data_IF_139031351106
#
_entry.id   IF_139031351106
#
_cell.length_a   1.000
_cell.length_b   1.000
_cell.length_c   1.000
_cell.angle_alpha   90.00
_cell.angle_beta   90.00
_cell.angle_gamma   90.00
#
_symmetry.space_group_name_H-M   'P 1'
#
loop_
_entity.id
_entity.type
_entity.pdbx_description
1 polymer ?
#
# COMPACT_ATOMS: atom_id res chain seq x y z
N UNK A 1 -19.12 2.97 -19.44
CA UNK A 1 -19.76 2.80 -18.25
C UNK A 1 -20.39 3.94 -17.88
N UNK A 2 -21.70 3.45 -18.19
CA UNK A 2 -22.41 4.32 -17.77
C UNK A 2 -22.15 5.43 -16.05
N UNK A 3 -22.04 6.57 -16.74
CA UNK A 3 -22.09 7.72 -15.72
C UNK A 3 -23.71 7.86 -14.43
N UNK A 4 -23.91 6.76 -13.77
CA UNK A 4 -24.80 6.88 -12.97
C UNK A 4 -24.55 7.85 -12.14
N UNK A 5 -25.32 9.23 -12.27
CA UNK A 5 -25.14 10.03 -10.68
C UNK A 5 -26.02 9.95 -10.03
N UNK A 6 -25.19 10.20 -8.78
CA UNK A 6 -26.20 10.07 -7.43
C UNK A 6 -27.63 10.67 -7.49
N UNK A 7 -27.51 11.78 -8.36
CA UNK A 7 -28.60 12.66 -8.75
C UNK A 7 -29.81 11.50 -9.57
N UNK A 8 -29.45 10.67 -9.56
CA UNK A 8 -30.29 9.50 -10.51
C UNK A 8 -31.17 8.37 -9.68
N UNK A 9 -30.79 8.76 -8.20
CA UNK A 9 -31.31 7.66 -7.61
C UNK A 9 -33.05 8.62 -7.13
N UNK A 10 -33.73 7.35 -6.57
CA UNK A 10 -35.64 7.82 -6.53
C UNK A 10 -35.08 8.61 -5.25
N UNK A 11 -34.81 8.69 -4.38
CA UNK A 11 -34.79 9.37 -3.31
C UNK A 11 -34.45 11.01 -3.75
N UNK A 12 -34.05 11.49 -4.47
CA UNK A 12 -33.97 13.11 -4.44
C UNK A 12 -34.88 13.54 -5.52
N UNK A 13 -35.45 12.84 -5.96
CA UNK A 13 -36.82 12.98 -7.14
C UNK A 13 -38.54 13.04 -6.59
N UNK A 14 -38.45 11.97 -5.01
CA UNK A 14 -39.17 11.76 -4.63
C UNK A 14 -39.66 12.56 -3.33
N UNK A 15 -41.13 12.65 -3.07
CA UNK A 15 -41.29 13.72 -2.27
C UNK A 15 -40.80 13.05 -0.81
N UNK A 16 -40.55 13.19 0.27
CA UNK A 16 -39.88 12.54 1.51
C UNK A 16 -40.54 11.64 2.06
N UNK A 17 -40.37 10.84 2.11
CA UNK A 17 -41.10 9.48 2.28
C UNK A 17 -41.70 8.59 1.40
N UNK A 18 -41.93 8.77 0.26
CA UNK A 18 -42.36 7.80 -0.47
C UNK A 18 -41.77 7.31 -1.47
N UNK A 19 -41.81 6.16 -1.49
CA UNK A 19 -40.66 4.88 -2.33
C UNK A 19 -41.42 4.56 -3.95
N UNK A 20 -40.26 4.08 -4.70
CA UNK A 20 -40.82 3.47 -5.60
C UNK A 20 -40.86 1.83 -5.49
N UNK A 21 -42.16 1.63 -5.64
CA UNK A 21 -42.46 -0.01 -5.55
C UNK A 21 -42.24 -1.05 -6.83
N UNK A 22 -42.08 -0.65 -7.95
CA UNK A 22 -42.83 -1.73 -8.95
C UNK A 22 -42.49 -0.13 -10.85
N UNK A 23 -42.64 -0.91 -11.58
CA UNK A 23 -42.81 -0.49 -13.09
C UNK A 23 -43.64 -1.23 -13.43
N UNK A 24 -45.09 -1.39 -13.67
CA UNK A 24 -45.83 -1.62 -14.91
C UNK A 24 -45.10 -1.60 -16.31
N UNK A 25 -44.97 -2.65 -16.79
CA UNK A 25 -44.35 -2.33 -18.29
C UNK A 25 -45.40 -2.60 -19.50
N UNK A 26 -46.68 -3.29 -19.11
CA UNK A 26 -47.79 -2.88 -20.02
C UNK A 26 -48.33 -1.80 -19.98
N UNK A 27 -48.35 -0.92 -19.14
CA UNK A 27 -48.90 0.94 -18.63
C UNK A 27 -48.29 1.39 -18.93
N UNK A 28 -46.99 1.06 -18.47
CA UNK A 28 -45.71 2.10 -19.20
C UNK A 28 -45.42 3.02 -17.27
N UNK A 29 -46.05 2.77 -16.62
CA UNK A 29 -46.16 3.50 -15.63
C UNK A 29 -45.88 2.83 -14.08
N UNK A 30 -44.89 3.90 -13.25
CA UNK A 30 -44.67 3.82 -11.69
C UNK A 30 -45.52 4.11 -10.95
N UNK A 31 -45.00 3.04 -10.13
CA UNK A 31 -46.18 2.66 -8.70
C UNK A 31 -45.24 2.96 -7.36
N UNK A 32 -45.85 3.83 -6.85
CA UNK A 32 -45.33 4.16 -5.38
C UNK A 32 -46.10 3.94 -4.32
N UNK A 33 -45.23 3.57 -2.28
CA UNK A 33 -45.82 3.41 -1.52
C UNK A 33 -45.25 4.90 -0.85
N UNK A 34 -46.29 5.61 -0.07
CA UNK A 34 -45.90 6.66 1.01
C UNK A 34 -46.16 5.97 2.28
N UNK A 35 -45.42 6.79 3.18
CA UNK A 35 -44.95 5.99 4.63
C UNK A 35 -46.59 6.03 5.23
N UNK A 36 -47.58 6.55 4.94
CA UNK A 36 -48.77 5.76 5.81
C UNK A 36 -49.42 4.89 4.98
N UNK A 37 -48.59 3.89 3.85
CA UNK A 37 -49.04 2.66 3.16
C UNK A 37 -50.02 3.05 2.23
N UNK A 38 -50.15 4.18 1.95
CA UNK A 38 -50.94 4.68 0.69
C UNK A 38 -50.10 4.37 -1.23
N UNK A 39 -50.91 4.18 -1.80
CA UNK A 39 -50.61 3.37 -3.02
C UNK A 39 -50.49 4.90 -4.13
N UNK A 40 -50.15 5.37 -5.08
CA UNK A 40 -49.49 6.42 -5.77
C UNK A 40 -49.44 5.28 -7.18
N UNK A 41 -50.09 6.28 -8.03
CA UNK A 41 -49.38 6.00 -9.69
C UNK A 41 -48.79 7.31 -10.41
N UNK A 42 -47.93 7.10 -11.33
CA UNK A 42 -47.35 8.15 -12.06
C UNK A 42 -48.35 8.19 -13.33
N UNK A 43 -47.93 9.33 -14.13
CA UNK A 43 -48.11 9.47 -15.52
C UNK A 43 -47.36 8.53 -15.87
N UNK A 44 -47.96 8.08 -17.57
CA UNK A 44 -47.69 7.26 -18.64
C UNK A 44 -45.94 7.92 -18.78
N UNK A 45 -44.85 6.92 -18.96
CA UNK A 45 -43.91 7.53 -19.47
C UNK A 45 -43.39 8.56 -18.88
N UNK A 46 -43.39 8.96 -18.02
CA UNK A 46 -43.18 10.21 -16.85
C UNK A 46 -42.06 10.03 -16.09
N UNK A 47 -40.96 10.13 -16.46
CA UNK A 47 -39.90 11.12 -15.42
C UNK A 47 -40.40 11.76 -14.19
N UNK A 48 -40.92 12.75 -14.59
CA UNK A 48 -41.94 14.00 -13.21
C UNK A 48 -43.38 14.53 -14.14
N UNK A 49 -44.20 14.46 -12.79
CA UNK A 49 -45.30 14.84 -12.80
C UNK A 49 -46.30 14.50 -11.66
N UNK A 50 -47.27 14.99 -11.41
CA UNK A 50 -48.33 14.42 -10.72
C UNK A 50 -48.72 13.08 -10.44
N UNK A 51 -48.59 12.45 -9.22
CA UNK A 51 -48.98 11.14 -9.25
C UNK A 51 -50.72 11.29 -8.33
N UNK A 52 -51.13 10.34 -8.87
CA UNK A 52 -52.36 9.77 -8.92
C UNK A 52 -52.70 8.83 -7.15
N UNK A 53 -53.65 8.94 -6.16
CA UNK A 53 -53.50 8.15 -5.29
C UNK A 53 -54.48 6.86 -5.99
N UNK A 54 -54.30 5.17 -5.81
CA UNK A 54 -54.85 4.39 -6.36
C UNK A 54 -54.79 3.12 -4.48
N UNK A 55 -55.87 2.52 -5.19
CA UNK A 55 -56.02 1.50 -4.05
C UNK A 55 -55.67 0.09 -4.74
N UNK A 56 -55.55 -0.12 -5.48
CA UNK A 56 -54.44 -1.74 -5.90
C UNK A 56 -53.68 -1.76 -6.85
N UNK A 57 -52.65 -2.48 -7.10
CA UNK A 57 -51.78 -2.21 -7.75
C UNK A 57 -52.01 -3.73 -8.71
N UNK A 58 -51.40 -3.46 -10.12
CA UNK A 58 -51.70 -4.32 -11.46
C UNK A 58 -50.79 -5.55 -10.98
N UNK A 59 -51.48 -6.78 -10.69
CA UNK A 59 -50.75 -8.10 -10.62
C UNK A 59 -49.17 -8.66 -10.91
N UNK A 60 -48.68 -7.85 -12.09
CA UNK A 60 -46.94 -8.04 -12.35
C UNK A 60 -46.54 -7.08 -11.10
N UNK A 61 -46.70 -5.68 -10.65
CA UNK A 61 -46.21 -5.37 -9.36
C UNK A 61 -46.61 -6.09 -8.16
N UNK A 62 -47.70 -6.55 -7.63
CA UNK A 62 -48.15 -6.95 -6.51
C UNK A 62 -46.85 -8.38 -6.44
N UNK A 63 -46.89 -8.77 -7.53
CA UNK A 63 -45.55 -9.95 -7.27
C UNK A 63 -44.58 -9.69 -7.55
N UNK A 64 -44.01 -8.80 -8.20
CA UNK A 64 -42.27 -8.25 -7.64
C UNK A 64 -42.45 -8.02 -6.48
N UNK A 65 -43.24 -6.86 -5.37
CA UNK A 65 -43.67 -6.50 -4.27
C UNK A 65 -43.55 -7.91 -3.47
N UNK A 66 -44.37 -8.85 -3.48
CA UNK A 66 -44.43 -9.63 -2.42
C UNK A 66 -43.20 -10.93 -2.42
N UNK A 67 -42.06 -10.45 -3.84
CA UNK A 67 -40.95 -11.09 -4.26
C UNK A 67 -39.95 -10.85 -3.26
N UNK A 68 -39.74 -9.73 -3.25
CA UNK A 68 -38.76 -8.27 -2.52
C UNK A 68 -39.12 -8.28 -0.99
N UNK A 69 -40.48 -8.54 -0.67
CA UNK A 69 -40.58 -7.92 0.77
C UNK A 69 -40.59 -9.97 1.20
N UNK A 70 -39.96 -10.93 0.74
CA UNK A 70 -40.25 -12.17 1.21
C UNK A 70 -38.39 -12.73 1.05
N UNK A 71 -37.64 -11.79 0.29
CA UNK A 71 -36.19 -11.74 0.25
C UNK A 71 -34.96 -11.07 1.10
N UNK A 72 -35.97 -10.09 2.23
CA UNK A 72 -35.41 -9.25 3.13
C UNK A 72 -34.47 -8.28 2.13
N UNK A 73 -35.43 -7.26 1.50
CA UNK A 73 -35.72 -5.70 1.66
C UNK A 73 -34.51 -5.06 1.00
N UNK A 74 -33.38 -5.06 0.33
CA UNK A 74 -32.39 -4.38 -0.44
C UNK A 74 -33.25 -4.08 -2.02
N UNK A 75 -33.87 -2.63 -1.74
CA UNK A 75 -35.03 -2.28 -2.37
C UNK A 75 -34.10 -1.39 -3.33
N UNK A 76 -32.47 -1.48 -3.49
CA UNK A 76 -31.03 0.00 -3.68
C UNK A 76 -31.16 -0.22 -5.40
N UNK A 77 -31.51 -1.05 -5.85
CA UNK A 77 -31.38 -1.77 -7.48
C UNK A 77 -32.65 -2.12 -8.52
N UNK A 78 -33.61 -1.21 -7.69
CA UNK A 78 -34.95 -1.70 -8.31
C UNK A 78 -34.98 -1.61 -9.73
N UNK A 79 -34.34 -0.48 -10.51
CA UNK A 79 -33.44 0.18 -11.83
C UNK A 79 -32.82 -0.74 -12.81
N UNK A 80 -32.28 -2.00 -11.78
CA UNK A 80 -31.32 -3.05 -12.50
C UNK A 80 -32.03 -3.91 -12.15
N UNK A 81 -33.19 -4.68 -11.83
CA UNK A 81 -33.52 -5.98 -12.19
C UNK A 81 -33.64 -6.65 -13.34
N UNK A 82 -32.96 -7.81 -12.99
CA UNK A 82 -33.03 -8.60 -14.55
C UNK A 82 -34.76 -9.41 -15.09
N UNK A 83 -35.31 -8.71 -16.10
CA UNK A 83 -36.19 -9.00 -16.96
C UNK A 83 -37.00 -10.17 -16.29
N UNK A 84 -38.02 -10.08 -15.46
CA UNK A 84 -38.53 -11.62 -15.65
C UNK A 84 -39.43 -11.29 -16.65
N UNK A 85 -39.03 -11.58 -17.96
CA UNK A 85 -40.09 -11.91 -19.54
C UNK A 85 -40.69 -13.39 -18.73
N UNK A 86 -41.82 -13.81 -19.29
CA UNK A 86 -42.66 -15.30 -19.07
C UNK A 86 -41.66 -16.28 -19.32
N UNK A 87 -40.72 -15.98 -20.36
CA UNK A 87 -39.87 -17.09 -20.96
C UNK A 87 -38.52 -16.69 -21.17
N UNK A 88 -37.52 -17.35 -20.35
CA UNK A 88 -36.18 -17.44 -20.71
C UNK A 88 -35.29 -16.34 -19.89
N UNK A 89 -34.62 -17.04 -19.21
CA UNK A 89 -32.66 -17.18 -18.66
C UNK A 89 -32.86 -17.42 -17.43
N UNK A 90 -32.98 -18.62 -16.75
CA UNK A 90 -32.85 -19.16 -15.69
C UNK A 90 -31.34 -19.08 -14.76
N UNK A 91 -30.73 -18.40 -14.31
CA UNK A 91 -29.09 -18.09 -13.81
C UNK A 91 -28.96 -19.25 -13.33
N UNK A 92 -27.85 -20.53 -14.29
CA UNK A 92 -27.47 -21.84 -13.84
C UNK A 92 -25.94 -21.10 -12.52
N UNK A 93 -27.13 -21.19 -11.81
CA UNK A 93 -25.86 -21.26 -10.78
C UNK A 93 -24.77 -22.54 -10.55
N UNK A 94 -23.49 -22.64 -10.84
CA UNK A 94 -22.56 -23.47 -10.85
C UNK A 94 -22.48 -25.03 -9.96
N UNK A 95 -22.81 -25.39 -11.34
CA UNK A 95 -21.89 -26.77 -10.59
C UNK A 95 -21.72 -28.18 -8.93
N UNK A 96 -22.90 -29.08 -9.34
CA UNK A 96 -22.46 -30.06 -8.19
C UNK A 96 -22.33 -30.57 -6.72
N UNK A 97 -23.32 -30.89 -6.48
CA UNK A 97 -23.05 -32.23 -5.23
C UNK A 97 -24.42 -32.45 -4.72
N UNK A 98 -24.51 -33.49 -5.30
CA UNK A 98 -25.32 -34.48 -4.43
C UNK A 98 -26.48 -34.62 -3.59
N UNK A 99 -27.83 -34.81 -4.10
CA UNK A 99 -29.02 -35.69 -2.90
C UNK A 99 -28.47 -36.06 -1.78
N UNK A 100 -29.42 -35.81 -0.88
CA UNK A 100 -30.08 -36.04 0.30
C UNK A 100 -30.95 -35.06 1.02
N UNK A 101 -32.10 -35.57 1.42
CA UNK A 101 -33.21 -34.80 2.13
C UNK A 101 -32.65 -34.05 3.22
N UNK A 102 -32.94 -32.93 3.38
CA UNK A 102 -32.81 -31.92 4.86
C UNK A 102 -33.55 -30.79 4.39
N UNK A 103 -34.80 -30.70 5.09
CA UNK A 103 -34.88 -29.29 5.01
C UNK A 103 -33.52 -28.20 5.58
N UNK A 104 -33.51 -26.82 4.62
CA UNK A 104 -32.74 -26.52 4.60
C UNK A 104 -32.85 -25.05 5.92
N UNK A 105 -32.79 -25.79 7.23
CA UNK A 105 -32.21 -25.01 8.49
C UNK A 105 -31.07 -23.78 7.53
N UNK A 106 -30.88 -22.89 6.92
CA UNK A 106 -30.48 -22.10 6.93
C UNK A 106 -29.48 -21.61 7.98
N UNK A 107 -28.58 -22.28 8.54
CA UNK A 107 -27.04 -21.68 9.47
C UNK A 107 -26.52 -20.82 8.76
N UNK A 108 -27.37 -20.06 9.25
CA UNK A 108 -26.69 -18.14 8.94
C UNK A 108 -25.21 -18.33 9.75
N UNK A 109 -24.78 -19.09 9.24
CA UNK A 109 -22.84 -18.43 9.53
C UNK A 109 -22.54 -17.25 8.45
N UNK A 110 -22.97 -16.09 9.18
CA UNK A 110 -22.60 -14.88 8.51
C UNK A 110 -20.96 -15.03 8.48
N UNK A 111 -20.60 -15.46 7.60
CA UNK A 111 -19.04 -15.90 7.04
C UNK A 111 -18.40 -14.90 6.09
N UNK A 112 -19.62 -14.17 4.97
CA UNK A 112 -19.65 -13.76 3.85
C UNK A 112 -19.26 -12.62 4.27
N UNK A 113 -19.28 -11.32 5.43
CA UNK A 113 -18.97 -10.30 5.43
C UNK A 113 -17.05 -10.35 5.47
N UNK A 114 -16.70 -11.38 6.13
CA UNK A 114 -14.94 -11.74 6.10
C UNK A 114 -14.41 -11.57 4.86
N UNK A 115 -15.36 -12.63 4.29
CA UNK A 115 -14.47 -12.93 2.98
C UNK A 115 -13.76 -11.82 1.88
N UNK A 116 -14.78 -10.64 1.78
CA UNK A 116 -14.05 -9.04 1.01
C UNK A 116 -13.19 -8.46 2.23
N UNK A 117 -13.23 -8.67 3.22
CA UNK A 117 -12.02 -7.99 4.24
C UNK A 117 -11.09 -9.53 4.35
N UNK A 118 -10.90 -10.38 3.92
CA UNK A 118 -9.86 -10.88 3.75
C UNK A 118 -8.45 -10.52 3.34
N UNK A 119 -8.92 -10.05 2.14
CA UNK A 119 -7.65 -9.18 1.33
C UNK A 119 -6.94 -8.55 1.96
N UNK A 120 -7.75 -7.45 2.85
CA UNK A 120 -7.33 -6.10 3.55
C UNK A 120 -6.96 -7.26 4.85
N UNK A 121 -7.29 -7.75 5.41
CA UNK A 121 -6.66 -8.31 6.57
C UNK A 121 -4.68 -9.19 6.09
N UNK A 122 -5.01 -10.16 4.99
CA UNK A 122 -3.79 -10.36 4.45
C UNK A 122 -2.70 -9.28 4.14
N UNK A 123 -3.28 -7.94 3.88
CA UNK A 123 -2.04 -6.84 3.53
C UNK A 123 -1.75 -6.34 4.66
N UNK A 124 -2.91 -6.11 5.75
CA UNK A 124 -2.73 -5.73 7.27
C UNK A 124 -1.45 -6.23 7.95
N UNK A 125 -1.81 -7.72 7.69
CA UNK A 125 -0.60 -8.68 8.28
C UNK A 125 0.72 -8.77 7.42
N UNK A 126 0.84 -8.34 6.26
CA UNK A 126 2.23 -8.44 5.75
C UNK A 126 2.87 -7.09 5.89
N UNK A 127 1.89 -6.16 5.87
CA UNK A 127 2.00 -4.86 6.26
C UNK A 127 2.85 -4.48 7.68
N UNK A 128 1.95 -4.89 8.76
CA UNK A 128 2.93 -5.03 10.10
C UNK A 128 3.92 -6.12 10.38
N UNK A 129 3.56 -7.06 9.36
CA UNK A 129 5.37 -8.18 9.53
C UNK A 129 6.21 -7.67 8.96
N UNK A 130 6.62 -6.78 7.77
CA UNK A 130 7.00 -5.78 7.19
C UNK A 130 7.55 -4.46 8.04
N UNK A 131 6.36 -3.57 9.05
CA UNK A 131 6.96 -3.04 9.81
C UNK A 131 7.57 -3.78 11.33
N UNK A 132 6.79 -4.75 11.54
CA UNK A 132 7.77 -5.16 13.02
C UNK A 132 9.18 -5.43 12.10
N UNK A 133 9.79 -6.22 10.82
CA UNK A 133 10.61 -6.90 10.42
C UNK A 133 11.46 -5.40 10.42
N UNK A 134 11.14 -4.12 9.77
CA UNK A 134 12.21 -2.66 9.56
C UNK A 134 12.11 -2.32 11.45
N UNK A 135 11.48 -2.61 12.40
CA UNK A 135 11.51 -1.81 13.58
C UNK A 135 12.23 -2.77 14.52
N UNK A 136 12.60 -3.95 13.73
CA UNK A 136 13.24 -4.94 15.23
C UNK A 136 14.55 -5.69 14.03
N UNK A 137 14.58 -5.33 12.73
CA UNK A 137 16.21 -5.18 11.99
C UNK A 137 16.39 -3.82 11.49
N UNK A 138 17.08 -3.20 12.11
CA UNK A 138 17.57 -2.01 11.70
C UNK A 138 19.00 -2.26 10.94
N UNK A 139 19.06 -3.75 10.84
CA UNK A 139 20.40 -4.20 10.01
C UNK A 139 20.96 -5.39 9.39
N UNK A 140 19.89 -5.76 8.45
CA UNK A 140 20.60 -7.42 7.53
C UNK A 140 20.64 -7.09 6.19
N UNK A 141 20.61 -5.22 5.34
CA UNK A 141 20.78 -5.38 4.47
C UNK A 141 21.44 -3.60 3.85
N UNK A 142 22.34 -2.88 4.97
CA UNK A 142 23.18 -2.64 4.72
C UNK A 142 24.55 -2.71 4.37
N UNK A 143 25.07 -3.20 3.58
CA UNK A 143 26.76 -3.50 3.50
C UNK A 143 26.68 -2.02 4.24
N UNK A 144 28.11 -2.71 4.94
CA UNK A 144 28.51 -1.39 5.79
C UNK A 144 29.44 -0.22 4.40
N UNK A 145 28.50 -0.13 3.89
CA UNK A 145 29.23 1.18 3.07
C UNK A 145 28.08 2.61 3.73
N UNK A 146 28.75 2.72 5.19
CA UNK A 146 28.83 3.77 5.38
C UNK A 146 29.74 4.00 4.34
N UNK A 147 29.69 5.27 4.14
CA UNK A 147 30.89 6.13 3.10
C UNK A 147 32.20 5.93 4.53
N UNK A 148 32.58 4.87 4.38
CA UNK A 148 33.67 4.82 4.95
C UNK A 148 34.47 6.27 4.90
N UNK A 149 34.45 7.12 5.19
CA UNK A 149 34.97 8.98 5.31
C UNK A 149 36.74 8.19 5.43
N UNK A 150 37.35 7.40 5.87
CA UNK A 150 38.35 6.79 5.94
C UNK A 150 38.59 5.96 5.70
N UNK A 151 39.71 5.12 4.91
CA UNK A 151 39.84 3.74 4.98
C UNK A 151 40.37 2.96 6.55
N UNK A 152 40.45 1.28 6.57
CA UNK A 152 40.42 0.92 7.69
C UNK A 152 41.98 1.71 8.22
N UNK A 153 41.23 1.68 9.82
CA UNK A 153 42.74 1.65 10.18
C UNK A 153 43.23 3.03 10.27
N UNK A 154 42.35 4.04 9.98
CA UNK A 154 42.49 5.45 9.91
C UNK A 154 40.92 5.88 10.60
N UNK A 155 41.27 7.17 11.38
CA UNK A 155 39.88 8.18 11.59
C UNK A 155 40.23 9.48 11.09
N UNK A 156 38.53 9.76 11.03
CA UNK A 156 38.62 11.06 11.03
C UNK A 156 38.83 12.20 11.51
N UNK A 157 39.46 13.09 10.93
CA UNK A 157 40.08 14.69 11.98
C UNK A 157 40.06 15.76 11.59
N UNK A 158 39.34 16.33 12.53
CA UNK A 158 39.13 18.04 11.89
C UNK A 158 40.51 18.75 11.99
N UNK A 159 40.85 19.79 10.99
CA UNK A 159 41.68 20.41 10.74
C UNK A 159 41.16 21.77 11.85
N UNK A 160 42.28 21.92 12.54
CA UNK A 160 41.80 23.29 13.49
C UNK A 160 42.84 24.68 12.65
N UNK A 161 42.39 25.65 12.81
CA UNK A 161 42.94 26.95 12.33
C UNK A 161 44.46 27.16 12.63
N UNK A 162 45.26 27.44 11.79
CA UNK A 162 46.55 27.58 11.54
C UNK A 162 47.44 26.07 11.39
N UNK A 163 46.55 25.10 11.03
CA UNK A 163 47.71 23.98 10.91
C UNK A 163 48.05 23.41 9.28
N UNK A 164 49.11 22.90 8.75
CA UNK A 164 49.34 22.25 7.70
C UNK A 164 49.20 21.15 7.53
N UNK A 165 49.19 20.34 6.36
CA UNK A 165 48.89 19.38 6.48
C UNK A 165 50.40 18.32 6.23
N UNK A 166 51.64 19.21 6.81
CA UNK A 166 53.02 18.20 7.02
C UNK A 166 53.24 18.51 8.04
N UNK A 167 52.61 19.42 8.85
CA UNK A 167 52.35 19.43 10.48
C UNK A 167 51.61 18.09 11.28
N UNK A 168 50.37 18.13 10.33
CA UNK A 168 49.42 17.31 11.15
C UNK A 168 49.44 15.88 10.88
N UNK A 169 50.54 15.49 9.06
CA UNK A 169 50.76 14.12 8.71
C UNK A 169 52.18 13.49 9.73
N UNK A 170 52.91 14.84 10.37
CA UNK A 170 54.53 14.71 11.04
C UNK A 170 54.45 13.79 12.51
N UNK A 171 52.64 14.78 12.85
CA UNK A 171 52.72 14.62 14.20
C UNK A 171 52.04 13.28 14.52
N UNK A 172 51.25 12.51 12.86
CA UNK A 172 50.78 11.33 13.22
C UNK A 172 51.93 10.50 12.82
N UNK A 173 52.73 10.38 12.35
CA UNK A 173 53.88 9.43 11.87
C UNK A 173 53.69 9.61 10.49
N UNK A 174 53.06 10.08 9.65
CA UNK A 174 52.99 9.58 8.44
C UNK A 174 53.87 10.90 7.67
N UNK A 175 54.21 10.03 6.05
CA UNK A 175 55.00 10.91 5.17
C UNK A 175 53.89 11.59 4.50
N UNK A 176 54.56 12.61 3.30
CA UNK A 176 53.26 13.53 2.86
C UNK A 176 52.28 12.88 1.77
N UNK A 177 53.27 11.77 1.30
CA UNK A 177 52.67 10.82 -0.03
C UNK A 177 51.79 10.41 0.68
N UNK A 178 51.74 9.49 2.26
CA UNK A 178 50.93 8.92 2.54
C UNK A 178 49.63 9.24 2.66
N UNK A 179 49.77 10.59 3.30
CA UNK A 179 48.83 10.83 4.30
C UNK A 179 47.75 11.68 2.46
N UNK A 180 48.43 11.77 1.64
CA UNK A 180 47.77 12.41 -0.14
C UNK A 180 46.97 11.39 -0.34
N UNK A 181 47.58 10.14 -0.39
CA UNK A 181 46.81 8.85 -1.01
C UNK A 181 45.96 8.35 -0.17
N UNK A 182 46.08 8.58 1.17
CA UNK A 182 44.71 8.37 2.22
C UNK A 182 43.61 9.91 2.19
N UNK A 183 43.84 10.85 1.84
CA UNK A 183 43.42 12.18 1.22
C UNK A 183 43.18 12.66 0.17
N UNK A 184 42.78 12.06 -1.33
CA UNK A 184 42.86 12.57 -2.67
C UNK A 184 42.55 13.95 -2.39
N UNK A 185 41.06 14.25 -2.02
CA UNK A 185 39.89 15.11 -2.48
C UNK A 185 40.85 16.67 -1.21
N UNK A 186 42.23 16.05 -0.69
CA UNK A 186 42.17 17.70 0.25
C UNK A 186 43.23 18.32 -0.13
N UNK A 187 43.17 19.38 -0.42
CA UNK A 187 44.42 20.63 -1.36
C UNK A 187 45.18 21.14 0.01
N UNK A 188 46.54 20.58 0.19
CA UNK A 188 46.74 21.07 1.49
C UNK A 188 47.71 22.39 0.68
N UNK A 189 47.43 23.11 -0.64
CA UNK A 189 48.05 24.83 -0.55
C UNK A 189 47.31 25.56 -0.21
N UNK A 190 46.02 25.08 -0.09
CA UNK A 190 44.95 26.53 0.70
C UNK A 190 44.35 24.73 1.52
N UNK A 191 44.51 24.55 2.86
CA UNK A 191 44.52 23.91 3.79
C UNK A 191 43.43 24.57 5.00
N UNK A 192 41.66 24.46 4.67
CA UNK A 192 41.02 24.99 5.09
C UNK A 192 40.14 24.68 6.44
N UNK A 193 40.40 25.39 7.42
CA UNK A 193 40.02 24.97 8.88
C UNK A 193 38.41 24.06 9.06
N UNK A 194 38.51 23.59 9.12
CA UNK A 194 36.55 22.71 9.68
C UNK A 194 36.55 21.40 8.12
N UNK A 195 38.10 21.50 7.72
CA UNK A 195 37.93 20.18 6.72
C UNK A 195 38.17 18.55 7.79
N UNK A 196 37.31 17.90 7.46
CA UNK A 196 37.87 16.54 7.51
C UNK A 196 38.91 15.51 6.58
N UNK A 197 39.66 15.05 7.39
CA UNK A 197 41.28 14.17 7.24
C UNK A 197 41.42 13.20 7.47
N UNK A 198 41.52 12.63 7.24
CA UNK A 198 41.79 10.90 7.53
C UNK A 198 42.94 10.93 7.79
N UNK A 199 43.55 10.46 9.46
CA UNK A 199 45.07 10.08 9.86
C UNK A 199 45.05 8.63 10.36
N UNK A 200 45.95 8.52 11.24
CA UNK A 200 46.24 7.00 11.75
C UNK A 200 45.54 7.44 13.22
N UNK A 201 45.24 6.42 13.67
CA UNK A 201 44.94 6.71 15.62
C UNK A 201 46.58 7.46 16.12
N UNK A 202 46.42 8.34 16.81
CA UNK A 202 47.64 8.86 17.55
C UNK A 202 48.35 6.85 17.99
N UNK A 203 49.56 7.33 18.32
CA UNK A 203 50.12 6.29 19.12
C UNK A 203 49.57 6.40 20.73
N UNK A 204 48.97 5.73 21.08
CA UNK A 204 48.46 5.54 22.38
C UNK A 204 50.05 5.72 22.84
N UNK A 205 50.23 6.27 24.35
CA UNK A 205 51.25 6.01 24.66
C UNK A 205 51.46 5.03 25.73
N UNK A 206 50.93 3.47 25.33
CA UNK A 206 51.21 2.65 25.78
C UNK A 206 50.84 1.45 25.17
N UNK A 207 51.53 0.42 24.62
CA UNK A 207 51.85 -0.11 23.23
C UNK A 207 52.86 -0.23 22.57
N UNK A 208 54.17 0.05 23.27
CA UNK A 208 55.77 -1.23 22.88
C UNK A 208 55.32 -2.19 22.91
N UNK A 209 54.96 -2.45 21.29
CA UNK A 209 55.94 -3.88 21.10
C UNK A 209 55.74 -4.19 19.59
N UNK A 210 56.81 -4.60 18.69
CA UNK A 210 56.99 -4.99 17.34
C UNK A 210 56.35 -4.63 16.16
N UNK A 211 57.65 -4.07 15.09
CA UNK A 211 57.60 -4.82 14.43
C UNK A 211 58.27 -3.46 13.11
N UNK A 212 59.66 -3.23 14.16
CA UNK A 212 61.12 -2.82 13.65
C UNK A 212 62.09 -4.19 12.77
N UNK A 213 61.47 -4.48 11.43
CA UNK A 213 62.52 -5.31 11.09
C UNK A 213 62.22 -5.05 9.49
N UNK A 214 63.35 -4.11 9.44
CA UNK A 214 64.02 -3.08 8.11
C UNK A 214 65.66 -3.97 8.60
N UNK A 215 65.08 -5.59 8.04
CA UNK A 215 66.43 -5.84 7.26
C UNK A 215 66.90 -5.26 6.33
N UNK A 216 67.83 -4.58 6.80
CA UNK A 216 69.73 -4.51 5.35
C UNK A 216 70.01 -6.20 5.65
N UNK A 217 70.26 -6.12 3.92
CA UNK A 217 71.23 -6.64 3.57
C UNK A 217 70.85 -7.49 1.75
N UNK A 218 71.52 -7.15 1.04
CA UNK A 218 72.84 -7.18 1.60
C UNK A 218 73.29 -7.01 -0.60
N UNK A 219 73.93 -6.78 -1.32
CA UNK A 219 73.97 -6.58 -2.80
C UNK A 219 74.93 -7.83 -2.71
N UNK A 220 74.74 -9.03 -3.97
CA UNK A 220 75.36 -9.83 -4.06
C UNK A 220 75.43 -9.75 -5.78
N UNK A 221 76.01 -8.79 -6.10
CA UNK A 221 77.17 -9.28 -7.68
C UNK A 221 77.81 -10.59 -7.71
N UNK A 222 77.31 -11.14 -8.34
CA UNK A 222 78.42 -12.07 -9.08
C UNK A 222 78.48 -11.94 -10.76
N UNK A 223 79.73 -11.46 -11.12
CA UNK A 223 79.98 -11.59 -12.97
C UNK A 223 81.20 -12.80 -12.84
N UNK A 224 81.67 -12.57 -13.80
CA UNK A 224 81.57 -14.04 -14.87
C UNK A 224 82.41 -15.00 -14.85
N UNK A 225 82.55 -15.68 -16.33
CA UNK A 225 83.88 -16.60 -16.83
C UNK A 225 83.80 -17.93 -16.20
N UNK A 226 83.67 -19.19 -17.11
CA UNK A 226 84.83 -19.77 -17.82
C UNK A 226 83.80 -20.05 -19.08
#
# INVERSE_FOLDING_TARGET
>A
MGRWTQYDEDDYRLPEGMKRIGYDADSGRYYFRDTDGSLWKGPQGAEFGQMTRVNELPATVQAEVEHSERHGGHNDDLEASPRASRDGYQVLSESDRDEHSRPMAHQVHNHSSYRSLFPFFLIIAVCLLLVWRLLVQPSLSSPAITPKRCPEGTAAYWIQPGQSCWEVSRERGWSLAEFHEANPKVNCEPLLPGTSVCLPPKPSAGGVNTLKNRKRGGAQRRAPRR
#
